data_IF_710955182019
#
_entry.id   IF_710955182019
#
_cell.length_a   1.000
_cell.length_b   1.000
_cell.length_c   1.000
_cell.angle_alpha   90.00
_cell.angle_beta   90.00
_cell.angle_gamma   90.00
#
_symmetry.space_group_name_H-M   'P 1'
#
loop_
_entity.id
_entity.type
_entity.pdbx_description
1 polymer ?
#
# COMPACT_ATOMS: atom_id res chain seq x y z
N UNK A 1 -5.54 6.09 34.52
CA UNK A 1 -4.91 6.47 33.43
C UNK A 1 -4.13 5.04 32.58
N UNK A 2 -3.32 4.46 34.10
CA UNK A 2 -2.99 3.13 33.12
C UNK A 2 -3.94 2.36 31.99
N UNK A 3 -5.29 2.40 32.93
CA UNK A 3 -5.72 1.24 31.64
C UNK A 3 -5.76 1.68 30.47
N UNK A 4 -6.34 3.08 30.21
CA UNK A 4 -6.67 3.70 28.66
C UNK A 4 -5.95 3.48 27.54
N UNK A 5 -4.41 3.56 28.23
CA UNK A 5 -2.75 3.68 27.82
C UNK A 5 -2.94 2.06 26.85
N UNK A 6 -3.20 1.60 28.09
CA UNK A 6 -2.80 -0.42 27.62
C UNK A 6 -4.15 -0.24 26.78
N UNK A 7 -5.65 -0.10 26.69
CA UNK A 7 -6.65 -0.29 25.88
C UNK A 7 -6.40 0.23 24.34
N UNK A 8 -5.50 1.41 24.18
CA UNK A 8 -5.24 2.14 23.16
C UNK A 8 -3.63 1.54 22.52
N UNK A 9 -3.09 0.99 23.08
CA UNK A 9 -1.45 0.09 22.49
C UNK A 9 -1.95 -1.02 21.83
N UNK A 10 -3.20 -1.75 22.58
CA UNK A 10 -3.51 -2.98 21.90
C UNK A 10 -4.57 -2.83 20.69
N UNK A 11 -5.37 -1.81 21.13
CA UNK A 11 -5.80 -1.32 19.63
C UNK A 11 -4.75 -1.07 18.04
N UNK A 12 -4.02 0.31 18.65
CA UNK A 12 -2.29 -0.46 17.79
C UNK A 12 -2.20 -1.40 17.16
N UNK A 13 -1.83 -2.73 17.88
CA UNK A 13 -1.09 -3.67 17.75
C UNK A 13 -2.02 -4.39 16.65
N UNK A 14 -3.24 -4.61 17.20
CA UNK A 14 -4.31 -5.23 16.26
C UNK A 14 -4.63 -4.47 15.25
N UNK A 15 -4.54 -3.32 15.12
CA UNK A 15 -4.81 -2.32 13.55
C UNK A 15 -3.08 -2.85 12.93
N UNK A 16 -2.18 -2.40 13.46
CA UNK A 16 -0.75 -2.45 12.48
C UNK A 16 -0.75 -4.44 12.11
N UNK A 17 -1.22 -5.27 12.90
CA UNK A 17 -1.32 -6.26 12.19
C UNK A 17 -2.65 -6.42 11.20
N UNK A 18 -3.47 -6.26 11.46
CA UNK A 18 -4.33 -6.48 10.16
C UNK A 18 -4.04 -5.28 9.25
N UNK A 19 -3.65 -4.44 9.61
CA UNK A 19 -3.26 -3.13 8.35
C UNK A 19 -1.62 -4.47 7.05
N UNK A 20 -0.86 -4.75 8.43
CA UNK A 20 0.54 -5.36 7.31
C UNK A 20 -0.02 -6.85 6.54
N UNK A 21 -1.14 -7.55 7.13
CA UNK A 21 -1.94 -8.69 6.39
C UNK A 21 -2.43 -8.37 5.23
N UNK A 22 -3.25 -7.05 5.16
CA UNK A 22 -3.92 -6.81 3.92
C UNK A 22 -3.06 -6.07 2.88
N UNK A 23 -1.40 -5.27 3.32
CA UNK A 23 -1.08 -4.80 2.17
C UNK A 23 -0.10 -6.25 1.83
N UNK A 24 0.34 -6.99 2.72
CA UNK A 24 1.30 -8.10 2.62
C UNK A 24 -0.15 -8.90 1.38
N UNK A 25 -0.95 -8.88 1.48
CA UNK A 25 -1.94 -9.62 0.52
C UNK A 25 -1.97 -8.76 -0.89
N UNK A 26 -2.03 -7.41 -0.80
CA UNK A 26 -1.99 -6.69 -2.16
C UNK A 26 -0.36 -6.73 -2.44
N UNK A 27 0.26 -6.83 -2.40
CA UNK A 27 1.69 -6.95 -2.36
C UNK A 27 2.02 -7.92 -3.22
N UNK A 28 1.50 -9.60 -3.10
CA UNK A 28 1.48 -10.58 -3.45
C UNK A 28 0.51 -10.24 -4.45
N UNK A 29 -1.04 -9.80 -4.70
CA UNK A 29 -1.76 -9.67 -6.01
C UNK A 29 -1.21 -9.65 -7.16
N UNK A 30 -0.66 -8.04 -6.97
CA UNK A 30 0.25 -7.61 -7.43
C UNK A 30 1.66 -8.25 -8.23
N UNK A 31 2.50 -9.09 -7.88
CA UNK A 31 3.37 -9.65 -8.02
C UNK A 31 2.99 -10.83 -8.90
N UNK A 32 1.60 -11.05 -8.73
CA UNK A 32 0.94 -12.14 -9.54
C UNK A 32 0.24 -11.92 -11.05
N UNK A 33 -0.26 -10.34 -10.61
CA UNK A 33 -1.22 -9.90 -12.16
C UNK A 33 -0.26 -9.91 -13.54
N UNK A 34 0.71 -10.12 -13.66
CA UNK A 34 1.76 -10.65 -14.99
C UNK A 34 1.51 -11.99 -14.95
N UNK A 35 1.43 -12.71 -14.33
CA UNK A 35 1.45 -14.07 -14.24
C UNK A 35 0.03 -14.81 -14.41
N UNK A 36 -1.22 -14.16 -14.12
CA UNK A 36 -2.34 -14.60 -13.99
C UNK A 36 -3.09 -14.16 -15.57
N UNK A 37 -3.18 -13.20 -16.04
CA UNK A 37 -3.59 -12.16 -16.68
C UNK A 37 -3.43 -12.04 -18.33
N UNK A 38 -2.06 -12.29 -18.43
CA UNK A 38 -1.02 -11.99 -19.41
C UNK A 38 -1.04 -10.00 -19.78
N UNK A 39 -1.76 -9.59 -18.07
CA UNK A 39 -1.44 -7.98 -18.49
C UNK A 39 -0.04 -7.71 -18.91
N UNK A 40 -0.22 -6.92 -20.33
CA UNK A 40 0.89 -6.06 -20.56
C UNK A 40 1.41 -5.14 -19.26
N UNK A 41 3.17 -4.99 -18.89
CA UNK A 41 3.77 -4.84 -18.08
C UNK A 41 4.11 -3.23 -19.39
N UNK A 42 4.52 -2.32 -18.62
CA UNK A 42 4.66 -1.35 -19.29
C UNK A 42 6.67 -1.69 -19.51
N UNK A 43 6.65 -2.25 -20.69
CA UNK A 43 8.23 -2.63 -20.90
C UNK A 43 8.88 -4.12 -20.84
N UNK A 44 8.59 -4.48 -22.04
CA UNK A 44 8.99 -5.93 -21.91
C UNK A 44 10.38 -5.96 -21.69
N UNK A 45 10.59 -4.49 -22.32
CA UNK A 45 12.29 -4.59 -22.67
C UNK A 45 13.06 -3.66 -21.88
N UNK A 46 12.00 -3.57 -20.06
CA UNK A 46 12.24 -2.65 -18.96
C UNK A 46 13.32 -4.15 -17.55
N UNK A 47 13.32 -5.24 -18.13
CA UNK A 47 13.63 -6.01 -17.37
C UNK A 47 12.55 -6.49 -15.96
N UNK A 48 11.31 -5.46 -15.62
CA UNK A 48 10.76 -5.95 -14.96
C UNK A 48 9.78 -6.69 -14.87
N UNK A 49 9.04 -7.64 -13.99
CA UNK A 49 8.92 -8.84 -13.76
C UNK A 49 7.27 -8.87 -13.39
N UNK A 50 6.64 -7.80 -13.07
CA UNK A 50 5.60 -8.12 -12.24
C UNK A 50 4.77 -6.26 -11.72
N UNK A 51 3.80 -6.43 -11.97
CA UNK A 51 3.05 -5.22 -12.00
C UNK A 51 3.70 -4.57 -10.00
N UNK A 52 3.80 -4.91 -9.23
CA UNK A 52 4.67 -4.57 -8.20
C UNK A 52 5.57 -3.98 -8.50
N UNK A 53 6.78 -4.44 -9.26
CA UNK A 53 8.00 -3.56 -9.75
C UNK A 53 7.85 -2.56 -10.35
N UNK A 54 6.72 -2.65 -11.70
CA UNK A 54 5.90 -0.81 -11.82
C UNK A 54 5.68 -0.07 -10.84
N UNK A 55 5.40 -0.04 -9.90
CA UNK A 55 4.39 0.20 -9.13
C UNK A 55 5.52 1.19 -7.89
N UNK A 56 6.67 -0.22 -7.34
CA UNK A 56 8.12 0.21 -7.20
C UNK A 56 8.54 1.73 -8.00
N UNK A 57 9.09 1.12 -9.01
CA UNK A 57 9.53 2.63 -9.65
C UNK A 57 9.04 3.39 -9.98
N UNK A 58 7.38 3.49 -10.05
CA UNK A 58 6.31 4.40 -10.39
C UNK A 58 6.46 5.38 -8.87
N UNK A 59 6.63 4.77 -7.67
CA UNK A 59 6.33 5.40 -6.68
C UNK A 59 8.24 6.01 -6.57
N UNK A 60 9.16 5.18 -7.07
CA UNK A 60 10.24 5.85 -6.92
C UNK A 60 11.30 7.25 -8.25
N UNK A 61 10.11 6.92 -9.06
CA UNK A 61 10.83 7.80 -10.32
C UNK A 61 10.00 8.97 -10.78
N UNK A 62 8.63 9.26 -9.86
CA UNK A 62 8.03 10.88 -10.10
C UNK A 62 7.85 10.90 -11.59
N UNK A 63 7.52 10.39 -12.51
CA UNK A 63 6.86 10.39 -13.80
C UNK A 63 5.17 10.45 -13.81
N UNK A 64 4.78 11.56 -13.89
CA UNK A 64 3.10 11.94 -13.59
C UNK A 64 1.94 10.95 -14.37
N UNK A 65 2.56 10.67 -15.50
CA UNK A 65 1.73 9.94 -16.92
C UNK A 65 1.27 8.95 -16.86
N UNK A 66 2.03 7.95 -15.63
CA UNK A 66 1.47 6.31 -15.39
C UNK A 66 0.60 6.59 -14.05
N UNK A 67 -0.06 7.89 -13.22
CA UNK A 67 -0.18 8.11 -12.02
C UNK A 67 -1.38 7.05 -11.94
N UNK A 68 -2.49 7.21 -13.06
CA UNK A 68 -4.04 7.42 -12.18
C UNK A 68 -4.51 5.74 -11.68
N UNK A 69 -3.96 5.12 -12.90
CA UNK A 69 -4.43 3.37 -12.93
C UNK A 69 -3.75 2.60 -11.85
N UNK A 70 -2.47 3.02 -11.27
CA UNK A 70 -2.06 2.81 -9.88
C UNK A 70 -2.70 2.73 -9.02
N UNK A 71 -3.06 4.31 -8.93
CA UNK A 71 -3.80 5.04 -7.44
C UNK A 71 -5.46 4.38 -7.46
N UNK A 72 -5.74 4.03 -8.80
CA UNK A 72 -7.52 3.13 -8.43
C UNK A 72 -7.49 2.02 -8.32
N UNK A 73 -6.51 1.11 -8.72
CA UNK A 73 -6.07 -0.35 -8.86
C UNK A 73 -5.63 -0.81 -7.16
N UNK A 74 -4.55 0.00 -6.86
CA UNK A 74 -4.25 0.21 -5.22
C UNK A 74 -5.70 0.91 -4.19
N UNK A 75 -6.12 1.74 -4.39
CA UNK A 75 -7.74 2.16 -3.38
C UNK A 75 -8.37 0.92 -3.89
N UNK A 76 -8.75 0.09 -5.17
CA UNK A 76 -10.07 -0.88 -5.19
C UNK A 76 -9.18 -2.12 -4.44
N UNK A 77 -7.72 -2.33 -4.18
CA UNK A 77 -7.66 -3.60 -3.48
C UNK A 77 -7.59 -3.07 -2.02
N UNK A 78 -6.87 -2.01 -1.75
CA UNK A 78 -7.11 -1.68 -0.09
C UNK A 78 -8.67 -1.42 0.73
N UNK A 79 -9.88 -1.06 -0.39
CA UNK A 79 -11.05 -1.53 0.07
C UNK A 79 -11.80 -2.88 -0.31
N UNK A 80 -11.42 -3.63 -1.12
CA UNK A 80 -11.56 -5.17 -0.83
C UNK A 80 -10.75 -5.61 0.21
N UNK A 81 -9.26 -5.41 0.52
CA UNK A 81 -8.79 -5.31 1.71
C UNK A 81 -9.43 -5.52 2.82
N UNK A 82 -10.22 -4.35 2.92
CA UNK A 82 -10.83 -3.78 4.52
C UNK A 82 -12.29 -4.73 4.44
N UNK A 83 -13.02 -4.65 3.21
CA UNK A 83 -14.42 -5.21 3.05
C UNK A 83 -14.37 -6.99 3.02
N UNK A 84 -13.18 -7.75 3.65
CA UNK A 84 -13.30 -8.93 3.99
C UNK A 84 -12.78 -9.34 5.06
N UNK A 85 -12.21 -7.89 6.32
CA UNK A 85 -12.36 -8.38 7.56
C UNK A 85 -13.58 -8.28 8.12
N UNK A 86 -13.68 -9.07 9.41
CA UNK A 86 -15.07 -9.08 9.99
C UNK A 86 -14.91 -7.31 10.71
N UNK A 87 -16.29 -7.43 11.24
CA UNK A 87 -16.20 -5.61 11.76
C UNK A 87 -15.66 -5.05 13.06
N UNK A 88 -14.63 -5.92 13.91
CA UNK A 88 -14.23 -5.86 14.82
C UNK A 88 -12.83 -4.99 14.65
N UNK A 89 -12.45 -5.61 13.65
CA UNK A 89 -11.28 -5.28 12.38
C UNK A 89 -11.56 -4.02 12.13
N UNK A 90 -12.68 -4.32 10.91
CA UNK A 90 -12.80 -2.66 10.27
C UNK A 90 -12.87 -1.63 11.17
N UNK A 91 -13.45 -1.63 12.20
CA UNK A 91 -13.76 -0.26 13.17
C UNK A 91 -12.42 -0.45 13.88
N UNK A 92 -11.88 -1.01 14.04
CA UNK A 92 -10.40 -0.49 15.11
C UNK A 92 -9.52 -0.02 13.55
N UNK A 93 -9.32 -0.16 12.48
CA UNK A 93 -8.62 0.18 11.37
C UNK A 93 -9.00 1.59 11.38
N UNK A 94 -10.37 1.76 10.94
CA UNK A 94 -11.47 3.32 11.01
C UNK A 94 -10.67 3.78 12.36
N UNK A 95 -11.01 3.35 13.12
CA UNK A 95 -10.79 4.14 14.71
C UNK A 95 -9.40 4.40 14.97
N UNK A 96 -7.94 3.96 14.34
CA UNK A 96 -6.51 3.87 14.39
C UNK A 96 -6.60 5.23 13.47
N UNK A 97 -6.90 4.87 12.52
CA UNK A 97 -6.53 5.68 10.69
C UNK A 97 -6.93 6.77 11.10
N UNK A 98 -8.05 7.19 12.13
CA UNK A 98 -8.55 8.56 12.81
C UNK A 98 -7.75 9.36 13.48
N UNK A 99 -7.26 8.36 14.41
CA UNK A 99 -6.40 8.80 15.73
C UNK A 99 -5.02 9.53 14.70
N UNK A 100 -4.59 8.84 13.65
CA UNK A 100 -3.32 9.43 13.13
C UNK A 100 -3.65 10.60 11.77
N UNK A 101 -4.48 10.78 11.59
CA UNK A 101 -5.25 11.87 10.66
C UNK A 101 -5.25 12.90 12.01
N UNK A 102 -6.16 12.70 12.55
CA UNK A 102 -6.42 13.77 13.59
C UNK A 102 -5.31 14.14 14.12
N UNK A 103 -4.26 13.71 14.26
CA UNK A 103 -2.83 14.50 14.81
C UNK A 103 -2.20 15.13 13.88
N UNK A 104 -2.45 14.90 12.78
CA UNK A 104 -2.14 15.69 11.69
C UNK A 104 -2.96 17.08 10.63
N UNK A 105 -4.86 16.72 11.11
CA UNK A 105 -5.48 17.34 10.15
C UNK A 105 -6.73 18.20 11.78
N UNK A 106 -6.65 19.58 11.89
CA UNK A 106 -7.09 19.63 13.07
C UNK A 106 -9.09 19.84 12.40
N UNK A 107 -9.31 19.64 11.27
CA UNK A 107 -10.78 19.89 10.30
C UNK A 107 -11.43 18.45 10.20
N UNK A 108 -10.82 17.15 10.50
CA UNK A 108 -11.55 16.14 10.16
C UNK A 108 -12.90 15.69 11.45
N UNK A 109 -13.79 15.55 10.84
CA UNK A 109 -14.94 14.81 11.92
C UNK A 109 -15.73 13.50 11.49
N UNK A 110 -15.08 12.26 11.67
CA UNK A 110 -15.32 11.42 11.69
C UNK A 110 -14.77 10.24 11.69
N UNK A 111 -14.84 9.37 11.92
CA UNK A 111 -13.80 8.03 11.85
C UNK A 111 -14.61 7.21 10.60
N UNK A 112 -14.38 6.84 9.50
CA UNK A 112 -14.87 6.51 8.53
C UNK A 112 -13.77 5.05 7.54
N UNK A 113 -14.23 4.44 6.72
CA UNK A 113 -13.81 3.55 6.11
C UNK A 113 -12.26 4.40 5.50
N UNK A 114 -12.14 5.36 4.82
CA UNK A 114 -12.05 6.05 4.06
C UNK A 114 -9.95 6.27 4.59
N UNK A 115 -9.89 6.69 6.05
CA UNK A 115 -8.76 6.95 7.08
C UNK A 115 -8.63 5.70 6.89
N UNK A 116 -8.99 4.48 7.18
CA UNK A 116 -8.42 2.69 7.12
C UNK A 116 -7.40 2.94 5.39
N UNK A 117 -8.51 3.01 4.90
CA UNK A 117 -7.79 2.60 3.35
C UNK A 117 -6.80 3.81 2.95
N UNK A 118 -6.34 5.16 3.42
CA UNK A 118 -5.71 5.76 2.96
C UNK A 118 -4.05 5.51 3.85
N UNK A 119 -4.25 5.07 5.12
CA UNK A 119 -3.18 4.28 5.95
C UNK A 119 -2.66 2.96 5.73
N UNK A 120 -3.70 2.07 4.84
CA UNK A 120 -3.59 1.24 4.32
C UNK A 120 -2.72 1.36 2.42
N UNK A 121 -2.80 2.30 1.80
CA UNK A 121 -1.89 2.90 0.91
C UNK A 121 -1.00 3.39 1.11
N UNK A 122 -0.76 4.69 2.31
CA UNK A 122 0.65 5.10 2.77
C UNK A 122 1.53 4.07 3.02
N UNK A 123 1.40 2.83 3.72
CA UNK A 123 1.96 1.50 3.87
C UNK A 123 2.27 1.04 2.35
N UNK A 124 1.65 0.94 2.06
CA UNK A 124 2.38 0.17 0.32
C UNK A 124 2.83 0.99 -0.22
N UNK A 125 2.78 2.21 -0.47
CA UNK A 125 3.57 3.31 -0.76
C UNK A 125 5.03 3.61 -0.06
N UNK A 126 4.80 3.47 1.49
CA UNK A 126 6.14 3.89 1.95
C UNK A 126 7.23 1.93 1.39
N UNK A 127 6.42 1.06 1.08
CA UNK A 127 7.34 -0.11 1.04
C UNK A 127 7.71 -0.23 -0.67
N UNK A 128 6.77 0.52 -1.01
CA UNK A 128 7.35 0.21 -2.85
C UNK A 128 8.39 1.42 -2.94
N UNK A 129 8.68 2.47 -2.20
CA UNK A 129 9.44 3.82 -1.99
C UNK A 129 10.63 3.06 -1.76
N UNK A 130 10.66 2.12 -0.85
CA UNK A 130 11.96 1.58 -0.35
C UNK A 130 12.60 -0.03 -0.79
N UNK A 131 11.57 -0.07 -2.17
CA UNK A 131 12.09 -1.70 -2.25
C UNK A 131 13.26 -1.44 -2.92
N UNK A 132 14.37 -2.23 -2.92
CA UNK A 132 15.47 -2.57 -3.20
C UNK A 132 15.91 -4.04 -4.09
N UNK A 133 14.44 -4.18 -4.46
CA UNK A 133 14.47 -5.81 -5.35
C UNK A 133 15.87 -5.30 -6.86
N UNK A 134 16.94 -6.19 -7.59
CA UNK A 134 17.47 -5.87 -8.58
C UNK A 134 16.45 -5.00 -9.46
N UNK A 135 15.71 -5.63 -9.84
CA UNK A 135 15.17 -5.22 -11.00
C UNK A 135 14.46 -3.99 -10.94
N UNK A 136 13.67 -3.62 -10.02
CA UNK A 136 13.97 -2.44 -9.83
C UNK A 136 14.95 -0.96 -9.50
N UNK A 137 15.87 -2.00 -9.05
CA UNK A 137 17.16 -0.87 -8.64
C UNK A 137 17.84 -0.98 -10.09
N UNK A 138 17.65 -1.98 -10.65
CA UNK A 138 18.22 -1.72 -12.10
C UNK A 138 17.70 -0.80 -12.58
N UNK A 139 16.18 -0.68 -13.10
CA UNK A 139 15.65 0.09 -13.79
C UNK A 139 15.39 1.70 -13.22
N UNK A 140 15.50 1.89 -12.24
CA UNK A 140 15.80 3.03 -11.10
C UNK A 140 17.14 3.76 -11.52
N UNK A 141 17.93 3.29 -11.26
CA UNK A 141 19.61 3.96 -11.74
C UNK A 141 19.82 3.40 -13.10
N UNK A 142 18.76 3.30 -14.12
CA UNK A 142 19.32 3.13 -15.65
C UNK A 142 20.67 1.95 -15.90
N UNK A 143 20.89 1.28 -14.62
CA UNK A 143 22.10 0.25 -15.09
C UNK A 143 21.51 -0.86 -15.87
N UNK A 144 21.76 -0.40 -17.57
CA UNK A 144 21.65 -1.50 -18.33
C UNK A 144 22.86 -1.62 -18.88
N UNK A 145 23.58 -2.56 -18.11
CA UNK A 145 24.72 -2.65 -18.95
C UNK A 145 24.86 -3.93 -19.92
N UNK A 146 25.24 -3.38 -21.29
CA UNK A 146 25.02 -3.98 -22.71
C UNK A 146 25.69 -5.29 -22.38
N UNK A 147 24.91 -6.86 -22.39
CA UNK A 147 25.20 -7.79 -22.52
C UNK A 147 25.64 -7.82 -24.16
#
# INVERSE_FOLDING_TARGET
>A
MNKIVSELNLLMLIANEKRTEIVNRIINDLKQLKAKDNVLVYGDDSGLRNSWEEYCVYMQKTDEFLSYAFDTTIYNFAKDGLSKLPSPYKETLEYIGFINIMEDTQDHFGFSEEEAITEIIAQINEIAMNDESRNVSRYVNDDFEEE
#
